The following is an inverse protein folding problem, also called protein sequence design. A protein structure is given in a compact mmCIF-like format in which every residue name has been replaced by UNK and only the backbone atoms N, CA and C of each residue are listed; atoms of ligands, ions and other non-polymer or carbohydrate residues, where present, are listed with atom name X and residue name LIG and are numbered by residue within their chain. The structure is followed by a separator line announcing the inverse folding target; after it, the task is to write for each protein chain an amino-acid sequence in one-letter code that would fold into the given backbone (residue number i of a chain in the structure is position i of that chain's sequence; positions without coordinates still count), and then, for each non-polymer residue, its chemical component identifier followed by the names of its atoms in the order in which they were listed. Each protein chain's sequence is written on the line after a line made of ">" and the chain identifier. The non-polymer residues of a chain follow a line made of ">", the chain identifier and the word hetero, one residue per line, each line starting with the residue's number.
data_IF_208086284712
#
_entry.id   IF_208086284712
#
_cell.length_a   1.000
_cell.length_b   1.000
_cell.length_c   1.000
_cell.angle_alpha   90.00
_cell.angle_beta   90.00
_cell.angle_gamma   90.00
#
_symmetry.space_group_name_H-M   'P 1'
#
loop_
_entity.id
_entity.type
_entity.pdbx_description
1 polymer ?
#
# COMPACT_ATOMS: atom_id res chain seq x y z
N UNK A 1 -21.51 -60.33 12.96
CA UNK A 1 -19.95 -60.06 11.74
C UNK A 1 -20.38 -58.78 11.65
N UNK A 2 -20.02 -57.63 11.05
CA UNK A 2 -18.42 -57.18 12.06
C UNK A 2 -18.85 -55.50 12.30
N UNK A 3 -17.85 -54.95 13.88
CA UNK A 3 -17.96 -54.12 14.26
C UNK A 3 -17.86 -52.54 13.29
N UNK A 4 -17.78 -51.49 13.44
CA UNK A 4 -17.49 -50.08 13.14
C UNK A 4 -16.23 -49.66 13.74
N UNK A 5 -14.58 -49.77 13.62
CA UNK A 5 -14.03 -49.41 13.98
C UNK A 5 -13.74 -48.56 14.59
N UNK A 6 -13.25 -47.65 15.80
CA UNK A 6 -12.92 -46.34 15.82
C UNK A 6 -11.72 -46.89 16.12
N UNK A 7 -10.62 -46.00 15.27
CA UNK A 7 -9.38 -45.95 15.43
C UNK A 7 -9.23 -44.28 16.34
N UNK A 8 -8.56 -44.54 17.16
CA UNK A 8 -8.26 -44.10 18.54
C UNK A 8 -6.43 -43.28 18.31
N UNK A 9 -6.19 -42.64 17.78
CA UNK A 9 -4.85 -42.41 17.25
C UNK A 9 -4.22 -41.44 18.74
N UNK A 10 -3.55 -41.87 19.87
CA UNK A 10 -3.33 -41.25 21.01
C UNK A 10 -1.85 -41.16 20.20
N UNK A 11 -1.87 -39.42 19.39
CA UNK A 11 -0.49 -39.18 18.97
C UNK A 11 0.34 -38.41 20.10
N UNK A 12 1.37 -38.53 21.10
CA UNK A 12 2.18 -37.95 21.93
C UNK A 12 2.77 -37.05 21.38
N UNK A 13 2.15 -35.68 21.78
CA UNK A 13 3.22 -33.93 21.94
C UNK A 13 4.15 -34.06 22.75
N UNK A 14 5.17 -34.00 22.14
CA UNK A 14 6.33 -33.47 22.86
C UNK A 14 6.44 -32.84 24.34
N UNK A 15 6.76 -33.51 25.03
CA UNK A 15 6.79 -32.33 26.72
C UNK A 15 7.34 -31.71 26.79
N UNK A 16 8.01 -30.75 25.64
CA UNK A 16 8.50 -29.37 25.98
C UNK A 16 7.66 -28.36 25.63
N UNK A 17 6.60 -28.53 25.53
CA UNK A 17 5.44 -27.40 24.97
C UNK A 17 4.98 -27.30 26.34
N UNK A 18 4.56 -27.97 27.69
CA UNK A 18 3.90 -27.98 28.62
C UNK A 18 4.97 -27.31 29.43
N UNK A 19 6.04 -27.57 29.45
CA UNK A 19 6.69 -26.80 30.58
C UNK A 19 7.16 -25.39 30.57
N UNK A 20 6.87 -25.17 29.10
CA UNK A 20 7.04 -23.09 28.96
C UNK A 20 5.76 -22.48 29.46
N UNK A 21 4.14 -23.39 28.77
CA UNK A 21 3.67 -22.96 29.39
C UNK A 21 3.22 -22.62 30.73
N UNK A 22 3.70 -23.76 31.78
CA UNK A 22 3.70 -23.32 33.16
C UNK A 22 4.61 -22.21 33.73
N UNK A 23 5.71 -21.74 33.00
CA UNK A 23 6.84 -20.97 33.46
C UNK A 23 6.23 -19.26 32.90
N UNK A 24 5.65 -19.39 31.55
CA UNK A 24 4.37 -18.25 31.27
C UNK A 24 3.46 -18.27 32.06
N UNK A 25 3.24 -19.13 32.91
CA UNK A 25 1.79 -18.57 33.47
C UNK A 25 2.18 -17.89 34.92
N UNK A 26 3.50 -18.53 36.01
CA UNK A 26 4.37 -18.11 37.18
C UNK A 26 4.84 -16.50 36.70
N UNK A 27 5.44 -16.20 35.32
CA UNK A 27 5.92 -14.96 35.44
C UNK A 27 5.03 -13.52 36.00
N UNK A 28 3.74 -13.60 35.65
CA UNK A 28 3.22 -12.33 35.99
C UNK A 28 3.04 -12.35 37.71
N UNK A 29 3.17 -13.17 38.45
CA UNK A 29 2.96 -13.98 39.91
C UNK A 29 3.95 -13.63 40.43
N UNK A 30 5.51 -13.83 39.74
CA UNK A 30 6.83 -13.61 40.72
C UNK A 30 6.97 -11.88 40.31
N UNK A 31 6.43 -11.54 39.17
CA UNK A 31 6.68 -9.97 39.11
C UNK A 31 5.82 -9.13 40.51
N UNK A 32 4.33 -9.92 40.51
CA UNK A 32 3.44 -9.26 41.36
C UNK A 32 3.66 -9.41 42.69
N UNK A 33 4.46 -10.33 43.47
CA UNK A 33 5.48 -10.67 44.42
C UNK A 33 6.71 -9.62 44.75
N UNK A 34 7.18 -9.32 43.88
CA UNK A 34 8.32 -8.70 43.95
C UNK A 34 8.28 -6.95 43.54
N UNK A 35 6.94 -7.08 43.37
CA UNK A 35 6.16 -5.72 43.69
C UNK A 35 5.34 -5.07 44.44
N UNK A 36 4.83 -6.13 45.11
CA UNK A 36 3.94 -6.02 46.60
C UNK A 36 5.61 -5.61 47.74
N UNK A 37 6.96 -6.63 47.36
CA UNK A 37 7.67 -6.70 48.65
C UNK A 37 9.09 -5.28 48.71
N UNK A 38 8.61 -4.74 47.26
CA UNK A 38 9.04 -3.50 47.21
C UNK A 38 8.52 -2.07 47.08
N UNK A 39 7.39 -2.27 46.89
CA UNK A 39 6.34 -1.25 47.74
C UNK A 39 6.39 -1.18 49.11
N UNK A 40 6.11 -2.42 49.95
CA UNK A 40 5.83 -2.38 51.58
C UNK A 40 7.48 -2.06 51.93
N UNK A 41 8.58 -2.22 51.05
CA UNK A 41 10.06 -2.01 51.95
C UNK A 41 10.12 -0.86 51.62
N UNK A 42 9.00 0.28 50.87
CA UNK A 42 9.35 1.73 50.62
C UNK A 42 8.28 2.02 51.64
N UNK A 43 7.32 1.44 51.87
CA UNK A 43 6.42 2.18 53.48
C UNK A 43 6.91 1.68 54.65
N UNK A 44 7.88 0.95 54.69
CA UNK A 44 8.46 0.72 56.16
C UNK A 44 10.13 1.55 56.55
N UNK A 45 10.13 2.03 55.56
CA UNK A 45 11.55 3.28 56.00
C UNK A 45 11.29 4.51 55.52
N UNK A 46 11.35 4.91 57.19
CA UNK A 46 10.61 6.53 57.11
C UNK A 46 11.33 7.83 56.51
N UNK A 47 12.90 7.34 55.94
CA UNK A 47 13.46 8.43 55.63
C UNK A 47 13.66 8.51 54.08
N UNK A 48 12.08 8.25 53.26
CA UNK A 48 11.79 8.30 51.94
C UNK A 48 10.04 9.31 52.08
N UNK A 49 9.99 9.66 53.44
CA UNK A 49 8.69 10.37 53.92
C UNK A 49 8.84 11.97 52.71
N UNK A 50 9.24 12.11 51.13
CA UNK A 50 8.68 13.18 50.53
C UNK A 50 7.35 13.71 50.36
N UNK A 51 6.37 12.63 50.89
CA UNK A 51 4.88 13.06 50.59
C UNK A 51 4.14 13.24 51.93
N UNK A 52 3.14 13.60 52.59
CA UNK A 52 2.32 13.75 53.28
C UNK A 52 1.69 12.58 52.56
N UNK A 53 1.31 11.20 54.16
CA UNK A 53 0.77 9.88 54.27
C UNK A 53 -0.44 9.75 53.57
N UNK A 54 -1.49 11.38 53.37
CA UNK A 54 -2.75 10.82 52.72
C UNK A 54 -2.18 10.69 51.14
N UNK A 55 -1.32 11.35 50.88
CA UNK A 55 -1.18 11.79 49.06
C UNK A 55 -0.03 10.39 48.43
N UNK A 56 0.54 9.85 49.50
CA UNK A 56 1.48 8.41 48.67
C UNK A 56 0.73 7.59 47.99
N UNK A 57 -0.19 7.12 49.09
CA UNK A 57 -1.10 6.32 48.80
C UNK A 57 -1.87 6.47 47.31
N UNK A 58 -2.38 7.74 47.42
CA UNK A 58 -2.94 8.13 46.02
C UNK A 58 -2.21 8.14 44.54
N UNK A 59 -0.98 8.65 44.71
CA UNK A 59 -0.26 9.32 43.81
C UNK A 59 0.20 7.81 43.27
N UNK A 60 0.26 6.93 44.18
CA UNK A 60 1.10 5.19 44.10
C UNK A 60 0.16 4.78 43.61
N UNK A 61 -0.96 4.59 43.87
CA UNK A 61 -1.84 3.56 42.89
C UNK A 61 -2.61 4.34 41.72
N UNK A 62 -1.82 5.69 41.27
CA UNK A 62 -2.33 6.35 40.00
C UNK A 62 -1.15 6.31 38.88
N UNK A 63 -0.05 5.72 39.34
CA UNK A 63 1.32 5.92 39.11
C UNK A 63 1.24 4.09 38.42
N UNK A 64 0.35 3.34 39.50
CA UNK A 64 0.27 1.74 38.71
C UNK A 64 -0.37 1.41 38.07
N UNK A 65 -1.70 2.13 38.06
CA UNK A 65 -2.88 2.47 37.44
C UNK A 65 -2.21 2.81 35.49
N UNK A 66 -1.71 3.87 35.54
CA UNK A 66 -0.84 4.18 34.16
C UNK A 66 0.04 3.21 33.61
N UNK A 67 1.23 2.87 34.52
CA UNK A 67 2.17 1.40 33.96
C UNK A 67 1.04 0.85 33.69
N UNK A 68 0.00 -0.10 34.25
CA UNK A 68 -0.51 -1.22 33.69
C UNK A 68 -1.27 -1.40 32.44
N UNK A 69 -2.02 -0.20 32.34
CA UNK A 69 -2.61 0.59 31.15
C UNK A 69 -1.96 0.82 29.97
N UNK A 70 -0.28 1.06 30.05
CA UNK A 70 1.14 1.39 28.89
C UNK A 70 1.13 -0.12 28.65
N UNK A 71 1.43 -0.34 29.50
CA UNK A 71 1.93 -2.67 29.44
C UNK A 71 1.02 -3.00 28.83
N UNK A 72 -0.39 -2.82 29.28
CA UNK A 72 -1.70 -3.90 28.64
C UNK A 72 -1.70 -2.72 26.94
N UNK A 73 -1.42 -1.79 26.69
CA UNK A 73 -1.80 -1.35 25.70
C UNK A 73 -0.57 -1.68 24.56
N UNK A 74 0.85 -1.79 24.97
CA UNK A 74 2.24 -2.60 24.59
C UNK A 74 2.11 -3.95 24.06
N UNK A 75 1.38 -4.68 25.53
CA UNK A 75 1.39 -5.97 24.50
C UNK A 75 0.30 -6.47 23.66
N UNK A 76 -0.82 -5.38 23.85
CA UNK A 76 -2.16 -5.98 22.80
C UNK A 76 -1.56 -5.21 21.53
N UNK A 77 -1.19 -4.21 21.80
CA UNK A 77 -0.12 -3.63 20.45
C UNK A 77 0.96 -4.65 19.49
N UNK A 78 1.85 -5.14 20.24
CA UNK A 78 2.06 -6.59 19.59
C UNK A 78 2.11 -7.60 19.40
N UNK A 79 0.82 -7.97 20.21
CA UNK A 79 0.06 -9.08 19.92
C UNK A 79 -1.17 -9.07 18.69
N UNK A 80 -1.44 -7.25 17.94
CA UNK A 80 -2.06 -7.09 17.03
C UNK A 80 -1.28 -7.66 16.44
N UNK A 81 0.38 -7.02 16.21
CA UNK A 81 1.27 -6.93 14.78
C UNK A 81 1.52 -7.95 14.57
N UNK A 82 1.72 -9.01 15.61
CA UNK A 82 2.06 -9.99 15.32
C UNK A 82 0.71 -11.12 14.83
N UNK A 83 -0.86 -10.69 15.01
CA UNK A 83 -1.80 -11.54 14.36
C UNK A 83 -1.82 -10.78 13.04
N UNK A 84 -1.70 -9.74 12.76
CA UNK A 84 -1.88 -8.81 11.59
C UNK A 84 -0.68 -9.75 10.46
N UNK A 85 0.31 -10.11 11.45
CA UNK A 85 1.42 -10.79 10.01
C UNK A 85 1.25 -12.27 9.65
N UNK A 86 0.59 -13.28 10.69
CA UNK A 86 0.17 -14.57 10.19
C UNK A 86 -1.45 -15.03 9.97
N UNK A 87 -2.23 -14.32 9.54
CA UNK A 87 -3.69 -14.00 9.03
C UNK A 87 -4.22 -13.85 7.85
N UNK A 88 -4.45 -14.59 6.78
CA UNK A 88 -5.16 -13.95 5.43
C UNK A 88 -6.22 -13.37 6.33
N UNK A 89 -6.90 -12.02 5.53
CA UNK A 89 -8.19 -11.73 6.09
C UNK A 89 -8.37 -11.12 7.42
N UNK A 90 -7.97 -9.67 7.37
CA UNK A 90 -8.93 -8.69 8.43
C UNK A 90 -10.28 -8.72 7.92
N UNK A 91 -11.18 -9.86 8.22
CA UNK A 91 -12.46 -9.66 7.68
C UNK A 91 -12.67 -8.81 8.61
N UNK A 92 -12.82 -7.34 7.89
CA UNK A 92 -13.70 -5.85 8.40
C UNK A 92 -15.46 -6.36 8.15
N UNK A 93 -15.99 -6.25 9.36
CA UNK A 93 -17.45 -6.66 9.08
C UNK A 93 -18.00 -5.37 8.25
N UNK A 94 -17.85 -5.49 6.62
CA UNK A 94 -18.34 -4.95 5.91
C UNK A 94 -19.72 -4.04 6.16
N UNK A 95 -19.54 -3.10 7.12
CA UNK A 95 -21.04 -2.54 7.22
C UNK A 95 -21.09 -1.30 5.78
N UNK A 96 -22.77 -1.90 4.82
CA UNK A 96 -22.76 -1.15 4.21
C UNK A 96 -22.33 -1.44 2.67
N UNK A 97 -22.85 -2.34 1.92
CA UNK A 97 -23.00 -2.26 0.42
C UNK A 97 -23.54 -1.53 0.18
N UNK A 98 -23.07 -0.83 -1.33
CA UNK A 98 -23.95 -0.25 -1.96
C UNK A 98 -24.37 -1.11 -2.96
N UNK A 99 -26.31 -1.22 -3.47
CA UNK A 99 -26.90 -1.41 -4.31
C UNK A 99 -26.25 -2.70 -5.40
N UNK A 100 -27.28 -4.12 -5.75
CA UNK A 100 -25.88 -4.67 -6.90
C UNK A 100 -25.73 -4.28 -7.84
N UNK A 101 -26.45 -3.60 -8.60
CA UNK A 101 -26.40 -2.72 -9.92
C UNK A 101 -24.95 -1.89 -9.45
N UNK A 102 -24.84 -0.95 -8.51
CA UNK A 102 -23.83 -0.40 -8.35
C UNK A 102 -22.91 -1.13 -8.28
N UNK A 103 -22.40 -2.49 -7.62
CA UNK A 103 -21.46 -3.65 -7.61
C UNK A 103 -21.24 -3.91 -9.04
N UNK A 104 -21.91 -3.89 -9.81
CA UNK A 104 -21.58 -4.30 -11.11
C UNK A 104 -21.14 -3.10 -12.00
N UNK A 105 -21.41 -1.91 -11.89
CA UNK A 105 -21.22 -0.88 -12.57
C UNK A 105 -19.44 -0.22 -11.71
N UNK A 106 -19.61 -0.21 -10.46
CA UNK A 106 -18.47 -0.10 -9.63
C UNK A 106 -16.94 -1.51 -9.95
N UNK A 107 -17.33 -2.87 -10.37
CA UNK A 107 -16.45 -3.77 -10.79
C UNK A 107 -16.12 -3.75 -12.21
N UNK A 108 -17.05 -3.05 -13.22
CA UNK A 108 -16.36 -3.05 -14.43
C UNK A 108 -15.67 -1.67 -14.47
N UNK A 109 -16.26 -0.57 -13.88
CA UNK A 109 -15.70 0.93 -14.03
C UNK A 109 -14.02 0.11 -12.82
N UNK A 110 -14.08 -0.19 -11.82
CA UNK A 110 -12.00 -1.00 -11.60
C UNK A 110 -11.52 -1.30 -11.91
N UNK A 111 -12.15 -2.31 -12.62
CA UNK A 111 -11.46 -4.14 -13.70
C UNK A 111 -11.36 -3.05 -15.12
N UNK A 112 -10.71 -2.22 -15.30
CA UNK A 112 -10.31 -1.84 -16.81
C UNK A 112 -10.14 -3.70 -17.61
N UNK A 113 -11.06 -3.06 -18.31
CA UNK A 113 -11.40 -4.08 -19.24
C UNK A 113 -10.34 -4.78 -19.75
N UNK A 114 -10.10 -6.12 -19.38
CA UNK A 114 -8.71 -7.25 -19.28
C UNK A 114 -8.33 -6.40 -21.54
N UNK A 115 -7.01 -5.64 -22.06
CA UNK A 115 -7.30 -5.26 -22.80
C UNK A 115 -7.56 -6.78 -23.88
N UNK A 116 -8.04 -5.99 -24.44
CA UNK A 116 -8.66 -7.28 -25.48
C UNK A 116 -7.16 -6.99 -26.60
N UNK A 117 -7.02 -8.19 -26.56
CA UNK A 117 -5.28 -8.56 -27.27
C UNK A 117 -5.53 -8.04 -28.71
N UNK A 118 -5.21 -6.64 -28.47
CA UNK A 118 -4.52 -5.93 -30.19
C UNK A 118 -3.40 -7.11 -30.51
N UNK A 119 -3.92 -6.96 -31.48
CA UNK A 119 -3.19 -8.76 -32.47
C UNK A 119 -1.70 -8.38 -31.21
N UNK A 120 -0.73 -9.33 -31.23
CA UNK A 120 0.57 -9.15 -30.99
C UNK A 120 1.37 -8.13 -31.48
N UNK A 121 1.73 -7.41 -31.93
CA UNK A 121 2.78 -6.58 -32.61
C UNK A 121 3.97 -7.57 -32.26
N UNK A 122 5.12 -8.00 -33.01
CA UNK A 122 6.55 -8.52 -32.57
C UNK A 122 6.98 -7.39 -31.88
N UNK A 123 6.96 -8.26 -30.25
CA UNK A 123 7.60 -7.88 -29.25
C UNK A 123 8.71 -7.31 -29.40
N UNK A 124 8.95 -6.38 -29.31
CA UNK A 124 10.59 -5.57 -28.94
C UNK A 124 11.20 -6.49 -28.17
N UNK A 125 12.42 -7.03 -28.93
CA UNK A 125 13.40 -7.47 -27.83
C UNK A 125 13.94 -7.12 -26.56
N UNK A 126 14.03 -5.90 -26.79
CA UNK A 126 14.22 -4.91 -25.60
C UNK A 126 13.43 -4.54 -24.58
N UNK A 127 11.82 -4.73 -24.94
CA UNK A 127 10.81 -4.77 -23.82
C UNK A 127 11.19 -5.91 -23.15
N UNK A 128 10.97 -7.36 -24.08
CA UNK A 128 11.22 -8.53 -23.44
C UNK A 128 12.34 -8.83 -22.72
N UNK A 129 13.28 -7.85 -22.46
CA UNK A 129 14.70 -8.40 -21.65
C UNK A 129 14.17 -7.29 -20.75
N UNK A 130 13.72 -6.12 -20.55
CA UNK A 130 13.35 -5.18 -19.38
C UNK A 130 12.06 -6.05 -18.78
N UNK A 131 11.40 -7.02 -19.19
CA UNK A 131 10.34 -7.71 -18.63
C UNK A 131 10.77 -8.04 -17.39
N UNK A 132 12.06 -9.51 -18.48
CA UNK A 132 12.12 -10.73 -17.71
C UNK A 132 12.98 -9.97 -16.53
N UNK A 133 14.04 -8.65 -16.58
CA UNK A 133 14.58 -8.05 -15.59
C UNK A 133 13.89 -7.51 -14.41
N UNK A 134 12.89 -7.25 -14.61
CA UNK A 134 11.79 -6.57 -14.50
C UNK A 134 11.65 -7.86 -12.84
N UNK A 135 11.15 -9.06 -13.42
CA UNK A 135 10.13 -9.97 -13.18
C UNK A 135 11.43 -10.46 -11.80
N UNK A 136 12.91 -10.81 -12.17
CA UNK A 136 14.11 -11.31 -11.77
C UNK A 136 14.44 -10.41 -10.67
N UNK A 137 14.40 -9.30 -10.79
CA UNK A 137 14.99 -8.28 -9.61
C UNK A 137 14.27 -7.81 -8.65
N UNK A 138 12.72 -7.25 -9.30
CA UNK A 138 11.71 -7.36 -8.29
C UNK A 138 10.64 -8.31 -7.80
N UNK A 139 10.98 -9.92 -8.40
CA UNK A 139 10.36 -10.78 -7.36
C UNK A 139 8.45 -11.17 -6.75
N UNK A 140 7.69 -9.96 -7.81
CA UNK A 140 6.89 -9.90 -7.51
C UNK A 140 6.40 -8.91 -6.69
N UNK A 141 7.16 -8.02 -5.53
CA UNK A 141 7.35 -6.94 -4.94
C UNK A 141 7.47 -5.85 -4.98
N UNK A 142 8.27 -5.36 -6.07
CA UNK A 142 7.94 -4.09 -6.82
C UNK A 142 7.01 -3.74 -7.53
N UNK A 143 6.81 -2.32 -7.31
CA UNK A 143 6.11 -1.98 -8.09
C UNK A 143 6.32 -0.90 -8.38
N UNK A 144 5.70 0.46 -9.28
CA UNK A 144 6.05 1.54 -9.72
C UNK A 144 5.13 2.39 -9.50
N UNK A 145 3.82 2.32 -8.64
CA UNK A 145 2.82 3.33 -7.67
C UNK A 145 3.34 3.60 -6.44
N UNK A 146 4.26 2.46 -5.89
CA UNK A 146 4.31 2.57 -5.04
C UNK A 146 6.50 3.09 -4.21
N UNK A 147 6.99 3.16 -5.58
CA UNK A 147 8.42 3.24 -5.62
C UNK A 147 8.29 4.73 -5.66
N UNK A 148 9.44 5.08 -4.46
CA UNK A 148 9.84 6.28 -4.38
C UNK A 148 11.47 6.10 -4.02
N UNK A 149 11.95 7.15 -5.26
CA UNK A 149 13.44 7.15 -5.40
C UNK A 149 13.90 8.21 -4.10
N UNK A 150 13.34 8.54 -3.45
CA UNK A 150 13.98 9.42 -2.47
C UNK A 150 14.22 8.38 -1.16
N UNK A 151 13.49 7.73 -0.79
CA UNK A 151 13.79 6.20 -0.14
C UNK A 151 15.20 5.48 0.02
N UNK A 152 15.30 6.12 -0.84
CA UNK A 152 16.39 5.38 -0.94
C UNK A 152 17.98 5.50 0.19
N UNK A 153 17.81 7.03 0.63
CA UNK A 153 18.91 7.14 2.20
C UNK A 153 17.75 7.24 3.50
N UNK A 154 16.42 6.81 3.02
CA UNK A 154 15.56 6.38 4.65
C UNK A 154 16.03 5.51 5.60
N UNK A 155 16.73 6.37 6.57
CA UNK A 155 16.46 5.17 7.40
C UNK A 155 15.89 3.86 8.02
N UNK A 156 15.49 2.88 8.63
CA UNK A 156 17.21 2.09 9.17
C UNK A 156 17.83 1.99 7.70
N UNK A 157 17.33 1.98 6.89
CA UNK A 157 18.16 1.08 5.09
C UNK A 157 19.29 1.74 4.88
N UNK A 158 19.71 3.21 5.10
CA UNK A 158 20.77 4.02 4.65
C UNK A 158 22.49 3.36 4.95
N UNK A 159 22.40 2.66 5.66
CA UNK A 159 23.76 2.02 6.04
C UNK A 159 23.69 0.35 5.06
N UNK A 160 22.54 0.05 5.02
CA UNK A 160 23.01 -1.50 4.26
C UNK A 160 23.65 -1.46 2.78
N UNK A 161 24.11 -2.59 2.46
CA UNK A 161 24.83 -2.62 1.29
C UNK A 161 23.67 -3.83 0.54
N UNK A 162 24.12 -3.84 -0.62
CA UNK A 162 23.05 -4.32 -1.67
C UNK A 162 22.74 -5.40 -1.43
N UNK A 163 23.48 -7.03 -0.54
CA UNK A 163 23.46 -7.81 -0.53
C UNK A 163 22.38 -8.11 0.99
N UNK A 164 22.26 -7.22 1.20
CA UNK A 164 21.97 -6.88 2.84
C UNK A 164 20.28 -6.64 2.78
N UNK A 165 20.27 -5.62 1.48
CA UNK A 165 18.86 -5.32 0.87
C UNK A 165 17.98 -6.58 0.33
N UNK A 166 18.75 -7.28 -0.57
CA UNK A 166 18.28 -8.64 -1.06
C UNK A 166 18.17 -9.83 0.04
N UNK A 167 18.84 -9.54 1.09
CA UNK A 167 18.36 -10.98 1.88
C UNK A 167 17.01 -10.17 2.89
N UNK A 168 17.24 -8.78 3.50
CA UNK A 168 15.74 -8.43 3.91
C UNK A 168 14.60 -8.36 3.12
N UNK A 169 14.45 -7.92 1.44
CA UNK A 169 13.50 -8.10 1.00
C UNK A 169 13.03 -9.31 0.80
N UNK A 170 13.96 -10.66 0.63
CA UNK A 170 13.78 -12.28 0.97
C UNK A 170 12.80 -12.49 2.16
N UNK A 171 13.09 -11.91 3.60
CA UNK A 171 12.54 -12.43 4.61
C UNK A 171 11.33 -11.42 4.65
N UNK A 172 10.94 -10.21 4.19
CA UNK A 172 9.48 -9.63 4.12
C UNK A 172 8.81 -9.80 3.41
N UNK A 173 8.72 -10.89 2.22
CA UNK A 173 8.00 -11.18 1.22
C UNK A 173 6.73 -11.50 1.58
N UNK A 174 6.57 -12.89 2.35
CA UNK A 174 5.33 -13.16 2.83
C UNK A 174 4.83 -12.26 3.62
N UNK A 175 5.46 -11.53 4.47
CA UNK A 175 4.59 -10.48 5.31
C UNK A 175 4.02 -9.52 3.98
N UNK A 176 4.83 -8.92 3.13
CA UNK A 176 4.49 -7.83 2.31
C UNK A 176 3.19 -8.17 1.35
N UNK A 177 3.44 -9.42 0.95
CA UNK A 177 2.15 -10.05 0.43
C UNK A 177 1.01 -10.26 0.96
N UNK A 178 0.93 -10.47 2.44
CA UNK A 178 -0.33 -11.09 2.74
C UNK A 178 -0.81 -9.03 3.11
N UNK A 179 -0.01 -8.18 3.80
CA UNK A 179 -0.37 -7.01 3.84
C UNK A 179 -0.71 -5.86 2.37
N UNK A 180 -0.09 -6.36 1.32
CA UNK A 180 -0.78 -5.70 0.14
C UNK A 180 -2.11 -6.13 -0.45
N UNK A 181 -2.46 -7.34 -0.12
CA UNK A 181 -3.41 -7.80 -0.64
C UNK A 181 -4.66 -7.77 0.24
N UNK A 182 -4.77 -7.35 1.85
CA UNK A 182 -5.41 -6.50 2.58
C UNK A 182 -5.18 -4.92 2.21
N UNK A 183 -3.92 -4.51 1.98
CA UNK A 183 -4.36 -2.96 1.29
C UNK A 183 -5.20 -2.87 0.13
N UNK A 184 -4.93 -3.54 -0.81
CA UNK A 184 -6.20 -3.76 -1.88
C UNK A 184 -7.50 -3.21 -1.55
N UNK A 185 -7.40 -4.40 -0.07
CA UNK A 185 -9.32 -4.23 0.01
C UNK A 185 -9.48 -3.16 0.68
N UNK A 186 -8.57 -2.72 1.42
CA UNK A 186 -8.62 -1.04 2.02
C UNK A 186 -9.43 0.01 0.97
N UNK A 187 -8.07 -0.40 -0.23
CA UNK A 187 -8.52 1.00 -1.07
C UNK A 187 -9.52 0.83 -1.90
N UNK A 188 -9.86 -0.56 -1.94
CA UNK A 188 -11.72 -1.01 -2.84
C UNK A 188 -12.51 -0.11 -1.75
N UNK A 189 -12.45 -0.45 -0.03
CA UNK A 189 -13.44 0.16 0.99
C UNK A 189 -13.06 1.63 0.94
N UNK A 190 -12.05 2.20 0.58
CA UNK A 190 -12.04 3.47 0.33
C UNK A 190 -12.81 4.56 -0.38
N UNK A 191 -12.50 3.64 -1.88
CA UNK A 191 -13.03 4.25 -2.70
C UNK A 191 -14.81 4.14 -3.15
N UNK A 192 -15.13 2.89 -2.73
CA UNK A 192 -16.52 2.69 -2.22
C UNK A 192 -17.55 4.40 -1.55
N UNK A 193 -16.55 4.12 0.05
CA UNK A 193 -16.61 5.53 0.76
C UNK A 193 -16.60 6.68 -0.47
N UNK A 194 -16.00 6.76 -1.02
CA UNK A 194 -15.58 8.34 -1.75
C UNK A 194 -17.12 8.80 -2.70
N UNK A 195 -16.93 7.57 -2.88
CA UNK A 195 -18.65 7.56 -3.46
C UNK A 195 -19.81 7.93 -3.06
N UNK A 196 -20.31 7.37 -2.13
CA UNK A 196 -21.15 7.30 -1.09
C UNK A 196 -21.15 9.06 -0.18
N UNK A 197 -20.05 9.03 0.04
CA UNK A 197 -19.84 10.54 0.57
C UNK A 197 -20.09 11.50 0.20
N UNK A 198 -19.42 11.48 -1.48
CA UNK A 198 -19.80 12.29 -2.43
C UNK A 198 -21.02 12.38 -2.86
N UNK A 199 -22.16 11.99 -3.10
CA UNK A 199 -23.48 12.37 -3.03
C UNK A 199 -24.48 13.19 -1.64
N UNK A 200 -23.89 12.22 -0.35
CA UNK A 200 -24.00 12.59 0.48
C UNK A 200 -23.64 13.88 0.99
N UNK A 201 -22.23 14.29 0.77
CA UNK A 201 -22.19 15.77 0.93
C UNK A 201 -22.86 16.70 0.48
N UNK A 202 -23.58 16.50 -1.03
CA UNK A 202 -23.90 17.16 -1.94
C UNK A 202 -25.97 17.01 -1.84
N UNK A 203 -25.56 16.30 -0.51
CA UNK A 203 -27.60 16.21 -0.36
C UNK A 203 -28.18 15.24 -0.79
N UNK A 204 -27.45 14.19 -1.68
CA UNK A 204 -28.22 12.88 -2.32
C UNK A 204 -28.12 12.13 -1.10
N UNK A 205 -29.32 11.74 -0.45
CA UNK A 205 -29.42 10.28 0.30
C UNK A 205 -30.10 9.04 -0.34
N UNK A 206 -29.65 7.91 -0.10
CA UNK A 206 -29.71 7.21 -1.25
C UNK A 206 -29.84 5.92 0.05
N UNK A 207 -30.88 4.91 -0.08
CA UNK A 207 -30.68 3.83 1.16
C UNK A 207 -29.59 2.80 0.60
N UNK A 208 -28.69 2.14 1.68
CA UNK A 208 -27.38 1.24 1.18
C UNK A 208 -28.43 -0.50 0.94
N UNK A 209 -27.40 -1.01 0.93
CA UNK A 209 -27.98 -2.56 0.53
C UNK A 209 -29.32 -3.02 1.46
N UNK A 210 -28.99 -2.88 2.45
CA UNK A 210 -29.52 -3.30 3.64
C UNK A 210 -31.18 -2.42 3.69
N UNK A 211 -31.03 -1.49 3.15
CA UNK A 211 -32.26 -0.56 3.07
C UNK A 211 -32.40 0.38 4.07
N UNK A 212 -31.07 0.62 5.21
CA UNK A 212 -30.95 1.45 6.03
C UNK A 212 -30.70 2.85 5.43
N UNK A 213 -31.11 4.07 5.52
CA UNK A 213 -30.52 5.04 5.44
C UNK A 213 -28.68 5.00 6.06
N UNK A 214 -28.03 5.68 5.43
CA UNK A 214 -26.32 6.30 5.75
C UNK A 214 -26.37 6.89 6.87
N UNK A 215 -25.77 6.43 7.71
CA UNK A 215 -25.13 6.90 9.15
C UNK A 215 -23.94 7.96 8.66
N UNK A 216 -24.05 9.11 8.50
CA UNK A 216 -23.18 9.82 7.73
C UNK A 216 -21.48 9.95 8.62
N UNK A 217 -21.90 9.72 9.94
CA UNK A 217 -20.88 9.96 10.70
C UNK A 217 -20.22 8.62 11.13
N UNK A 218 -20.44 7.45 10.81
CA UNK A 218 -20.29 6.09 10.95
C UNK A 218 -19.29 6.23 9.74
N UNK A 219 -19.81 6.25 8.61
CA UNK A 219 -18.89 6.46 7.35
C UNK A 219 -18.38 7.20 7.12
N UNK A 220 -18.00 8.62 7.66
CA UNK A 220 -17.10 9.34 7.31
C UNK A 220 -15.56 8.54 8.24
N UNK A 221 -16.26 8.77 9.53
CA UNK A 221 -15.61 8.18 10.78
C UNK A 221 -14.31 6.95 10.07
N UNK A 222 -15.03 5.90 9.70
CA UNK A 222 -14.47 4.74 8.63
C UNK A 222 -13.29 5.11 7.33
N UNK A 223 -13.77 5.98 6.70
CA UNK A 223 -12.95 6.73 5.78
C UNK A 223 -12.17 7.32 6.27
N UNK A 224 -12.12 8.32 7.22
CA UNK A 224 -11.13 9.12 7.93
C UNK A 224 -9.68 7.47 8.65
N UNK A 225 -10.43 6.37 9.06
CA UNK A 225 -9.60 5.77 10.22
C UNK A 225 -9.11 5.04 8.90
N UNK A 226 -9.45 4.27 7.71
CA UNK A 226 -9.06 4.07 6.48
C UNK A 226 -7.38 5.02 5.63
N UNK A 227 -8.31 6.05 6.00
CA UNK A 227 -6.77 6.83 5.21
C UNK A 227 -5.79 7.37 6.51
N UNK A 228 -6.00 7.26 7.63
CA UNK A 228 -5.14 7.67 8.50
C UNK A 228 -4.20 6.18 8.87
N UNK A 229 -4.53 4.76 8.66
CA UNK A 229 -3.87 3.59 8.70
C UNK A 229 -2.80 3.55 7.69
N UNK A 230 -1.48 3.51 7.91
CA UNK A 230 -0.18 3.65 6.98
C UNK A 230 -0.33 2.03 7.29
N UNK A 231 -1.02 1.12 7.70
CA UNK A 231 -0.83 -0.15 7.68
C UNK A 231 0.43 -1.16 8.22
N UNK A 232 0.73 -2.11 7.94
CA UNK A 232 1.99 -2.78 8.57
C UNK A 232 3.41 -2.07 8.10
N UNK A 233 4.32 -1.77 8.92
CA UNK A 233 5.71 -1.36 8.12
C UNK A 233 6.38 -1.65 6.85
N UNK A 234 6.19 -3.14 6.93
CA UNK A 234 6.50 -3.60 5.58
C UNK A 234 6.18 -3.09 4.25
N UNK A 235 5.10 -2.48 4.60
CA UNK A 235 4.54 -2.06 3.03
C UNK A 235 5.29 -0.66 2.76
N UNK A 236 5.90 0.28 3.94
CA UNK A 236 6.61 1.27 3.45
C UNK A 236 8.39 0.54 3.56
N UNK A 237 8.85 -0.21 3.76
CA UNK A 237 9.97 -1.07 4.05
C UNK A 237 10.39 -1.48 2.82
N UNK A 238 9.35 -2.19 1.76
CA UNK A 238 9.64 -2.68 0.85
C UNK A 238 10.33 -2.28 -0.57
N UNK A 239 9.14 -1.27 -0.49
CA UNK A 239 9.67 0.18 -1.63
C UNK A 239 10.75 0.45 -1.21
N UNK A 240 11.14 0.95 0.10
CA UNK A 240 12.20 1.96 0.49
C UNK A 240 13.86 0.86 0.32
N UNK A 241 13.34 -0.32 0.37
CA UNK A 241 14.39 -1.50 0.23
C UNK A 241 14.95 -1.23 -1.14
N UNK A 242 13.78 -1.63 -2.01
CA UNK A 242 13.89 -1.64 -3.88
C UNK A 242 15.08 -0.40 -4.24
N UNK A 243 14.61 0.83 -3.43
CA UNK A 243 15.31 2.10 -4.06
C UNK A 243 16.50 2.39 -3.61
N UNK A 244 16.87 1.70 -2.25
CA UNK A 244 18.01 1.52 -1.75
C UNK A 244 18.75 0.70 -2.81
N UNK A 245 18.22 -0.33 -2.75
CA UNK A 245 18.72 -1.50 -3.45
C UNK A 245 19.38 -0.82 -5.31
N UNK A 246 18.29 0.02 -5.68
CA UNK A 246 18.42 0.69 -7.56
C UNK A 246 19.60 1.44 -7.01
N UNK A 247 19.56 2.14 -6.02
CA UNK A 247 20.91 3.47 -5.32
C UNK A 247 22.20 3.07 -5.39
N UNK A 248 22.43 1.85 -4.95
CA UNK A 248 23.74 0.94 -4.74
C UNK A 248 24.15 0.73 -6.13
N UNK A 249 23.19 -0.46 -6.67
CA UNK A 249 23.54 -0.81 -7.98
C UNK A 249 23.85 0.20 -9.09
N UNK A 250 23.34 1.72 -8.90
CA UNK A 250 23.74 2.60 -10.13
C UNK A 250 25.01 3.29 -9.49
N UNK A 251 25.10 3.28 -8.30
CA UNK A 251 26.96 3.53 -7.78
C UNK A 251 27.45 2.30 -8.41
N UNK A 252 27.15 1.45 -8.50
CA UNK A 252 28.29 0.07 -8.27
C UNK A 252 28.60 0.38 -10.06
N UNK A 253 27.74 1.13 -11.39
CA UNK A 253 27.94 1.26 -12.35
C UNK A 253 29.69 1.86 -13.08
N UNK A 254 30.08 1.54 -14.07
CA UNK A 254 30.67 2.08 -14.75
C UNK A 254 30.77 3.53 -14.89
N UNK A 255 31.49 4.58 -14.94
CA UNK A 255 31.23 6.03 -14.64
C UNK A 255 30.15 6.71 -15.99
N UNK A 256 30.69 6.24 -17.09
CA UNK A 256 29.74 6.41 -18.14
C UNK A 256 28.15 6.01 -18.09
N UNK A 257 27.81 4.89 -17.48
CA UNK A 257 26.67 4.00 -17.36
C UNK A 257 25.72 5.14 -16.25
N UNK A 258 27.02 5.31 -14.98
CA UNK A 258 26.41 5.91 -13.54
C UNK A 258 25.94 7.04 -14.05
N UNK A 259 26.45 7.71 -14.72
CA UNK A 259 26.29 8.92 -15.17
C UNK A 259 24.78 9.32 -15.72
N UNK A 260 24.20 8.64 -16.68
CA UNK A 260 23.45 7.81 -17.45
C UNK A 260 22.01 7.58 -16.73
N UNK A 261 22.58 6.72 -16.04
CA UNK A 261 21.67 6.17 -14.64
C UNK A 261 21.08 7.48 -13.43
N UNK A 262 21.66 8.82 -13.20
CA UNK A 262 22.01 9.32 -12.40
C UNK A 262 20.95 10.53 -13.28
N UNK A 263 21.01 11.06 -14.51
CA UNK A 263 20.01 11.77 -15.30
C UNK A 263 18.36 10.88 -15.27
N UNK A 264 18.77 9.83 -15.56
CA UNK A 264 17.21 9.16 -15.34
C UNK A 264 16.65 8.98 -13.66
N UNK A 265 17.33 8.34 -12.67
CA UNK A 265 16.51 8.64 -10.97
C UNK A 265 16.76 10.05 -10.66
N UNK A 266 17.33 11.21 -11.42
CA UNK A 266 16.90 12.35 -11.42
C UNK A 266 14.99 12.56 -11.49
N UNK A 267 15.23 12.20 -12.79
CA UNK A 267 13.48 12.17 -13.72
C UNK A 267 12.93 11.55 -12.87
N UNK A 268 13.16 10.23 -12.38
CA UNK A 268 11.87 9.41 -11.49
C UNK A 268 11.55 10.26 -9.85
N UNK A 269 13.12 11.02 -9.80
CA UNK A 269 12.71 12.17 -8.21
C UNK A 269 11.55 13.41 -8.95
N UNK A 270 11.74 13.78 -9.85
CA UNK A 270 11.06 14.63 -10.52
C UNK A 270 9.16 14.06 -10.62
N UNK A 271 9.47 12.86 -11.31
CA UNK A 271 8.09 12.41 -11.77
C UNK A 271 7.37 11.86 -10.26
N UNK A 272 8.10 11.81 -9.28
CA UNK A 272 7.73 11.26 -8.02
C UNK A 272 6.26 12.16 -7.27
N UNK A 273 7.22 13.74 -7.35
CA UNK A 273 6.65 14.59 -6.68
C UNK A 273 4.92 14.72 -7.31
N UNK A 274 4.86 14.25 -8.50
CA UNK A 274 3.58 14.69 -9.13
C UNK A 274 2.82 13.26 -8.69
N UNK A 275 2.95 12.17 -8.54
CA UNK A 275 2.58 10.84 -8.27
C UNK A 275 1.30 10.78 -8.00
N UNK A 276 1.38 11.46 -5.97
CA UNK A 276 0.50 11.66 -5.48
C UNK A 276 -0.94 12.27 -5.68
N UNK A 277 -0.49 13.78 -6.18
CA UNK A 277 -1.61 14.56 -6.85
C UNK A 277 -2.32 13.72 -8.41
N UNK A 278 -1.39 13.29 -8.95
CA UNK A 278 -1.93 12.66 -9.70
C UNK A 278 -3.15 11.31 -9.66
N UNK A 279 -2.34 10.50 -8.47
CA UNK A 279 -3.71 9.32 -8.45
C UNK A 279 -4.49 10.09 -7.79
N UNK A 280 -4.84 11.07 -6.72
CA UNK A 280 -6.05 11.78 -6.48
C UNK A 280 -6.75 12.32 -6.77
N UNK A 281 -6.14 12.73 -8.55
CA UNK A 281 -7.42 13.15 -9.63
C UNK A 281 -8.05 11.92 -10.35
N UNK A 282 -7.10 10.62 -10.73
CA UNK A 282 -7.14 9.75 -11.16
C UNK A 282 -8.30 9.01 -10.37
N UNK A 283 -8.47 9.06 -8.68
CA UNK A 283 -9.58 8.39 -8.00
C UNK A 283 -10.40 9.69 -8.35
N UNK A 284 -10.43 10.46 -8.13
CA UNK A 284 -11.43 11.24 -8.27
C UNK A 284 -12.16 11.19 -9.68
N UNK A 285 -11.99 11.18 -10.73
CA UNK A 285 -12.22 10.61 -12.15
C UNK A 285 -12.87 9.43 -12.55
N UNK A 286 -12.34 8.54 -11.77
CA UNK A 286 -12.85 6.90 -11.03
C UNK A 286 -14.54 7.29 -10.73
N UNK A 287 -14.86 8.59 -9.54
CA UNK A 287 -15.72 8.36 -8.97
C UNK A 287 -17.09 9.34 -10.28
N UNK A 288 -16.26 10.37 -10.73
CA UNK A 288 -17.05 11.16 -11.43
C UNK A 288 -17.28 10.09 -12.10
N UNK A 289 -17.12 9.04 -13.00
CA UNK A 289 -17.42 8.11 -13.69
C UNK A 289 -18.67 7.20 -13.16
N UNK A 290 -18.55 6.76 -12.25
CA UNK A 290 -19.71 5.89 -11.41
C UNK A 290 -20.75 6.88 -11.10
N UNK A 291 -20.51 7.87 -11.10
CA UNK A 291 -21.82 8.74 -10.42
C UNK A 291 -22.31 9.38 -12.40
N UNK A 292 -21.71 9.94 -13.19
CA UNK A 292 -22.21 9.95 -14.28
C UNK A 292 -22.89 8.81 -15.48
N UNK A 293 -22.33 7.62 -15.14
CA UNK A 293 -22.53 6.88 -16.34
C UNK A 293 -23.15 5.41 -15.91
N UNK A 294 -23.76 5.28 -14.48
CA UNK A 294 -24.48 4.54 -13.91
C UNK A 294 -25.79 4.51 -14.56
N UNK A 295 -25.97 3.11 -14.69
CA UNK A 295 -27.48 2.71 -16.16
C UNK A 295 -28.99 3.28 -15.13
N UNK A 296 -28.65 2.87 -13.96
CA UNK A 296 -29.67 3.34 -12.59
C UNK A 296 -29.71 4.57 -12.32
N UNK A 297 -29.60 5.72 -12.55
CA UNK A 297 -29.05 7.14 -12.73
C UNK A 297 -30.52 8.06 -12.57
N UNK A 298 -30.42 8.68 -11.17
CA UNK A 298 -30.87 9.75 -11.16
C UNK A 298 -30.75 11.07 -11.32
N UNK A 299 -31.37 12.34 -11.72
CA UNK A 299 -30.87 13.37 -11.99
C UNK A 299 -30.15 14.13 -11.36
N UNK A 300 -30.54 14.08 -10.13
CA UNK A 300 -29.28 14.25 -8.39
C UNK A 300 -28.16 13.66 -8.74
N UNK A 301 -27.67 13.03 -9.18
CA UNK A 301 -26.64 12.21 -8.87
C UNK A 301 -25.49 12.43 -9.74
N UNK A 302 -26.17 13.27 -11.33
CA UNK A 302 -25.58 13.73 -12.19
C UNK A 302 -25.15 14.91 -12.08
N UNK A 303 -26.03 15.62 -11.72
CA UNK A 303 -25.79 17.23 -11.26
C UNK A 303 -24.43 16.83 -10.30
N UNK A 304 -24.15 16.09 -9.14
CA UNK A 304 -23.23 15.64 -8.34
C UNK A 304 -21.67 15.58 -9.19
N UNK A 305 -22.11 15.02 -10.20
CA UNK A 305 -20.98 14.49 -11.07
C UNK A 305 -20.14 15.43 -11.76
N UNK A 306 -21.23 16.44 -12.31
CA UNK A 306 -20.97 17.71 -12.50
C UNK A 306 -20.61 18.51 -11.77
N UNK A 307 -20.80 19.11 -10.85
CA UNK A 307 -19.70 19.52 -9.43
C UNK A 307 -18.55 18.85 -9.71
N UNK A 308 -18.19 17.77 -9.29
CA UNK A 308 -16.93 17.04 -9.03
C UNK A 308 -16.17 17.28 -10.19
N UNK A 309 -16.87 17.45 -11.45
CA UNK A 309 -16.27 17.45 -12.53
C UNK A 309 -15.68 18.75 -12.83
N UNK A 310 -16.29 19.68 -12.75
CA UNK A 310 -15.95 21.37 -12.55
C UNK A 310 -14.58 21.26 -11.97
N UNK A 311 -14.40 20.93 -10.09
CA UNK A 311 -13.63 20.77 -9.63
C UNK A 311 -11.84 19.61 -10.24
N UNK A 312 -12.38 18.44 -10.87
CA UNK A 312 -11.31 17.92 -11.36
C UNK A 312 -10.38 18.83 -12.58
N UNK A 313 -11.22 19.85 -13.30
CA UNK A 313 -11.05 20.39 -14.21
C UNK A 313 -9.91 21.32 -13.77
N UNK A 314 -10.48 22.06 -12.51
CA UNK A 314 -8.95 23.04 -12.32
C UNK A 314 -8.05 22.18 -11.84
N UNK A 315 -8.14 21.11 -10.81
CA UNK A 315 -6.81 20.15 -10.30
C UNK A 315 -6.17 19.81 -11.56
N UNK A 316 -6.79 18.89 -12.75
CA UNK A 316 -5.86 18.82 -13.54
C UNK A 316 -5.19 20.17 -14.28
N UNK A 317 -6.01 20.63 -14.91
CA UNK A 317 -5.18 22.05 -14.95
C UNK A 317 -3.80 22.90 -14.53
N UNK A 318 -3.99 22.54 -12.96
CA UNK A 318 -2.81 22.90 -12.30
C UNK A 318 -1.88 21.64 -11.99
N UNK A 319 -2.23 20.54 -12.20
CA UNK A 319 -1.39 19.41 -12.13
C UNK A 319 -0.66 19.74 -13.43
N UNK A 320 -1.31 19.89 -14.49
CA UNK A 320 -0.70 20.05 -15.68
C UNK A 320 0.13 21.14 -15.71
N UNK A 321 0.24 22.30 -15.09
CA UNK A 321 1.15 23.65 -15.34
C UNK A 321 2.20 22.63 -14.55
N UNK A 322 2.12 21.67 -13.51
CA UNK A 322 3.11 21.95 -12.98
C UNK A 322 3.92 20.63 -13.10
N UNK A 323 3.43 19.57 -13.98
CA UNK A 323 4.32 18.87 -15.13
C UNK A 323 4.88 19.37 -15.78
N UNK A 324 4.52 20.57 -16.51
CA UNK A 324 5.13 21.28 -17.75
C UNK A 324 6.22 21.99 -17.04
N UNK A 325 6.66 21.53 -16.35
CA UNK A 325 8.14 22.33 -15.06
C UNK A 325 9.17 20.66 -15.91
N UNK A 326 8.80 19.60 -16.07
CA UNK A 326 9.60 18.64 -15.72
C UNK A 326 9.90 18.47 -17.60
N UNK A 327 11.27 18.73 -18.04
CA UNK A 327 11.96 18.16 -19.25
C UNK A 327 12.36 16.93 -19.22
N UNK A 328 12.14 16.00 -20.70
CA UNK A 328 12.45 14.29 -20.97
C UNK A 328 13.89 14.74 -21.37
N UNK A 329 14.68 13.67 -20.64
CA UNK A 329 16.17 14.40 -21.19
C UNK A 329 16.05 13.68 -22.79
N UNK A 330 15.30 12.49 -23.10
CA UNK A 330 15.34 11.88 -24.57
C UNK A 330 14.39 12.70 -25.49
N UNK A 331 14.01 13.93 -24.73
CA UNK A 331 12.83 14.67 -26.15
C UNK A 331 13.27 16.66 -25.86
N UNK A 332 13.08 16.66 -26.44
CA UNK A 332 12.59 18.43 -26.82
C UNK A 332 11.65 18.84 -26.04
N UNK A 333 10.71 17.84 -26.04
CA UNK A 333 9.33 18.16 -25.51
C UNK A 333 9.23 18.00 -23.64
N UNK A 334 8.06 18.56 -23.28
CA UNK A 334 8.01 19.25 -22.04
C UNK A 334 6.77 17.78 -21.76
N UNK A 335 6.74 17.54 -20.37
CA UNK A 335 5.75 16.26 -19.92
C UNK A 335 4.55 16.67 -20.12
N UNK A 336 4.09 17.12 -20.04
CA UNK A 336 2.83 18.11 -20.25
C UNK A 336 1.97 17.57 -21.80
N UNK A 337 3.45 18.19 -22.65
CA UNK A 337 3.06 18.27 -23.97
C UNK A 337 3.12 16.59 -24.30
N UNK A 338 3.75 15.95 -23.95
CA UNK A 338 3.89 14.40 -24.33
C UNK A 338 2.50 13.75 -24.17
N UNK A 339 1.94 13.74 -22.63
CA UNK A 339 0.69 13.45 -21.78
C UNK A 339 -0.55 13.80 -22.74
N UNK A 340 -0.38 14.91 -23.20
CA UNK A 340 -1.60 15.50 -23.49
C UNK A 340 -1.82 14.92 -25.41
N UNK A 341 -0.61 14.54 -25.87
CA UNK A 341 -0.77 14.09 -27.60
C UNK A 341 -1.24 12.93 -27.42
N UNK A 342 -1.70 12.43 -26.22
CA UNK A 342 -2.52 11.07 -26.56
C UNK A 342 -3.75 11.30 -25.97
N UNK A 343 -4.08 12.35 -25.51
CA UNK A 343 -5.49 12.76 -25.31
C UNK A 343 -6.40 12.98 -26.15
N UNK A 344 -7.65 13.17 -26.24
CA UNK A 344 -8.38 13.64 -27.81
C UNK A 344 -8.98 15.16 -27.64
N UNK A 345 -9.20 15.30 -28.85
CA UNK A 345 -9.22 16.65 -28.29
C UNK A 345 -10.24 17.26 -28.23
N UNK A 346 -10.42 18.44 -27.45
CA UNK A 346 -11.94 18.79 -26.98
C UNK A 346 -12.44 19.78 -28.14
N UNK A 347 -13.52 19.10 -28.05
CA UNK A 347 -14.78 19.81 -28.87
C UNK A 347 -14.65 21.41 -28.25
N UNK A 348 -15.50 22.35 -29.29
CA UNK A 348 -15.92 23.51 -28.90
C UNK A 348 -16.85 24.02 -27.79
N UNK A 349 -17.66 22.89 -27.64
CA UNK A 349 -19.09 22.66 -26.61
C UNK A 349 -18.42 21.60 -25.73
N UNK A 350 -17.32 21.30 -25.25
CA UNK A 350 -17.21 20.29 -24.50
C UNK A 350 -17.62 20.33 -23.18
N UNK A 351 -18.13 19.62 -22.37
CA UNK A 351 -18.11 20.05 -21.03
C UNK A 351 -17.60 19.46 -19.95
N UNK A 352 -17.98 19.89 -18.91
CA UNK A 352 -16.67 19.62 -17.40
C UNK A 352 -16.73 17.76 -17.62
N UNK A 353 -17.43 17.00 -17.87
CA UNK A 353 -17.34 15.83 -18.01
C UNK A 353 -16.32 15.05 -19.12
N UNK A 354 -17.24 15.66 -19.92
CA UNK A 354 -16.66 15.39 -21.70
C UNK A 354 -14.48 15.73 -21.64
N UNK A 355 -14.92 17.07 -20.91
CA UNK A 355 -13.58 17.27 -20.47
C UNK A 355 -12.76 15.89 -19.52
N UNK A 356 -13.16 15.93 -18.55
CA UNK A 356 -12.14 14.61 -17.77
C UNK A 356 -11.97 13.19 -18.43
N UNK A 357 -13.40 12.46 -19.68
CA UNK A 357 -12.95 11.77 -20.45
C UNK A 357 -11.94 12.24 -21.32
N UNK A 358 -11.47 13.00 -22.35
CA UNK A 358 -11.03 13.06 -22.89
C UNK A 358 -9.23 13.05 -22.37
N UNK A 359 -8.86 13.59 -20.86
CA UNK A 359 -8.04 13.76 -19.77
C UNK A 359 -7.77 12.03 -19.46
N UNK A 360 -8.76 11.22 -19.45
CA UNK A 360 -8.62 9.76 -18.89
C UNK A 360 -6.78 8.95 -18.97
N UNK A 361 -6.80 9.64 -20.29
CA UNK A 361 -5.04 8.67 -20.85
C UNK A 361 -4.38 9.43 -19.89
N UNK A 362 -4.02 10.73 -19.18
CA UNK A 362 -3.17 11.03 -18.81
C UNK A 362 -2.36 10.22 -17.59
N UNK A 363 -3.56 10.02 -16.83
CA UNK A 363 -3.03 9.24 -15.24
C UNK A 363 -2.14 7.58 -16.02
N UNK A 364 -2.50 7.11 -16.79
CA UNK A 364 -2.13 6.00 -17.46
C UNK A 364 -0.88 5.61 -18.14
N UNK A 365 -0.70 7.14 -19.05
CA UNK A 365 0.33 7.71 -19.83
C UNK A 365 1.65 8.02 -18.99
N UNK A 366 0.93 8.90 -17.77
CA UNK A 366 1.98 9.45 -16.63
C UNK A 366 2.90 8.08 -16.13
N UNK A 367 2.33 7.09 -15.67
CA UNK A 367 2.19 5.62 -14.84
C UNK A 367 2.95 5.11 -16.09
N UNK A 368 2.41 4.92 -17.54
CA UNK A 368 3.63 4.25 -18.06
C UNK A 368 4.77 4.56 -18.09
N UNK A 369 5.05 5.94 -18.59
CA UNK A 369 6.19 6.93 -18.50
C UNK A 369 7.17 6.64 -17.17
N UNK A 370 6.52 6.27 -16.29
CA UNK A 370 7.15 6.16 -14.78
C UNK A 370 7.57 4.46 -14.77
N UNK A 371 6.82 3.76 -15.37
CA UNK A 371 7.13 2.45 -15.15
C UNK A 371 8.39 1.83 -16.32
N UNK A 372 7.79 3.01 -17.60
CA UNK A 372 9.11 2.94 -18.68
C UNK A 372 10.88 3.02 -18.29
N UNK A 373 10.87 4.56 -17.22
CA UNK A 373 12.05 4.73 -17.03
C UNK A 373 12.67 3.64 -15.71
N UNK A 374 12.05 3.12 -14.84
CA UNK A 374 11.89 2.48 -14.00
C UNK A 374 12.33 1.25 -14.05
N UNK A 375 11.79 0.68 -15.42
CA UNK A 375 12.36 -0.88 -15.57
C UNK A 375 13.57 -0.59 -16.44
N UNK A 376 13.84 0.57 -17.19
CA UNK A 376 15.05 1.02 -18.11
C UNK A 376 16.01 0.64 -16.60
N UNK A 377 15.83 1.24 -15.96
CA UNK A 377 17.14 1.54 -14.59
C UNK A 377 16.78 -0.08 -13.73
N UNK A 378 16.11 -0.76 -13.62
CA UNK A 378 15.66 -2.30 -13.05
C UNK A 378 16.95 -2.98 -13.98
N UNK A 379 16.81 -2.76 -15.43
CA UNK A 379 17.52 -3.50 -16.34
C UNK A 379 18.88 -3.46 -15.99
N UNK A 380 19.08 -2.18 -16.09
CA UNK A 380 21.06 -1.49 -15.79
C UNK A 380 21.28 -2.16 -14.75
N UNK A 381 20.42 -2.07 -13.77
CA UNK A 381 20.93 -2.62 -11.87
C UNK A 381 21.37 -4.02 -11.88
N UNK A 382 20.18 -4.72 -12.57
CA UNK A 382 20.05 -5.85 -12.21
C UNK A 382 21.49 -6.59 -13.33
N UNK A 383 21.64 -5.89 -14.54
CA UNK A 383 23.31 -5.86 -15.10
C UNK A 383 24.37 -5.76 -13.75
N UNK A 384 24.14 -4.74 -13.33
CA UNK A 384 25.50 -4.26 -12.47
C UNK A 384 25.61 -5.13 -11.02
N UNK A 385 24.36 -5.69 -10.91
CA UNK A 385 24.28 -6.82 -9.47
C UNK A 385 24.69 -8.33 -9.84
N UNK A 386 24.27 -8.68 -11.20
CA UNK A 386 25.56 -9.56 -11.64
C UNK A 386 26.57 -9.95 -11.86
N UNK A 387 26.82 -8.35 -12.73
CA UNK A 387 28.43 -8.51 -12.70
C UNK A 387 29.37 -8.36 -11.60
N UNK A 388 28.76 -7.82 -10.27
CA UNK A 388 29.16 -7.95 -9.02
C UNK A 388 28.93 -9.15 -8.17
N UNK A 389 28.86 -9.96 -8.88
CA UNK A 389 28.72 -11.31 -7.91
C UNK A 389 27.65 -11.15 -7.11
N UNK A 390 26.17 -10.43 -6.82
CA UNK A 390 25.61 -10.26 -5.91
C UNK A 390 24.23 -11.46 -6.57
N UNK A 391 24.04 -12.41 -5.34
CA UNK A 391 23.19 -13.20 -5.17
C UNK A 391 21.79 -12.59 -4.73
N UNK A 392 20.95 -13.35 -6.71
CA UNK A 392 19.60 -12.28 -7.06
C UNK A 392 18.59 -13.17 -5.72
N UNK A 393 17.57 -12.24 -5.85
CA UNK A 393 16.41 -12.44 -5.18
C UNK A 393 15.67 -13.67 -5.31
N UNK A 394 15.18 -14.42 -4.65
CA UNK A 394 14.45 -15.60 -5.15
C UNK A 394 13.70 -15.90 -6.17
N UNK A 395 13.30 -16.58 -6.62
CA UNK A 395 12.17 -16.45 -7.05
C UNK A 395 10.79 -16.93 -6.54
N UNK A 396 9.40 -16.15 -6.14
CA UNK A 396 8.33 -16.83 -5.67
C UNK A 396 7.83 -18.12 -5.77
N UNK A 397 8.04 -19.22 -5.11
CA UNK A 397 7.72 -20.81 -5.17
C UNK A 397 6.34 -21.05 -5.53
N UNK A 398 5.24 -19.54 -5.95
CA UNK A 398 4.04 -19.68 -5.83
C UNK A 398 3.35 -19.78 -7.36
N UNK A 399 3.18 -20.53 -7.91
CA UNK A 399 1.76 -20.98 -9.02
C UNK A 399 2.63 -20.03 -9.96
N UNK A 400 3.40 -19.44 -10.70
CA UNK A 400 3.12 -18.80 -12.04
C UNK A 400 4.37 -20.08 -12.86
N UNK A 401 4.88 -21.26 -12.76
CA UNK A 401 5.45 -22.05 -13.43
C UNK A 401 5.07 -21.87 -15.07
N UNK A 402 3.55 -21.53 -15.00
CA UNK A 402 2.89 -21.88 -15.92
C UNK A 402 3.08 -20.57 -17.12
N UNK A 403 3.05 -19.87 -16.52
CA UNK A 403 3.80 -18.44 -17.44
C UNK A 403 5.34 -18.09 -18.00
N UNK A 404 5.99 -18.55 -17.52
CA UNK A 404 7.07 -18.48 -17.72
C UNK A 404 8.05 -19.87 -18.34
N UNK A 405 7.33 -20.80 -19.11
CA UNK A 405 8.22 -22.03 -19.50
C UNK A 405 8.14 -21.38 -21.13
N UNK A 406 8.02 -20.27 -21.71
CA UNK A 406 7.95 -19.74 -23.05
C UNK A 406 8.69 -18.75 -22.90
N UNK A 407 10.28 -18.24 -22.29
CA UNK A 407 11.00 -17.31 -22.28
C UNK A 407 12.53 -17.85 -22.58
N UNK A 408 12.81 -18.28 -23.20
CA UNK A 408 14.42 -18.43 -23.27
C UNK A 408 15.49 -18.33 -22.65
N UNK A 409 16.19 -19.01 -21.90
CA UNK A 409 17.45 -18.51 -21.40
C UNK A 409 18.35 -17.32 -21.63
#
# INVERSE_FOLDING_TARGET
>A
MAAPSQDHNDGHAPAAHRRNHQLTQFGPWLYLGALLGSGWLLFVQPSTRVLQPEQAATSWLLAWTFGGIVIGAVAWSLRLARRGLAQPAATYPMSARLPESWTDAYAALLRPAIPVALATPRLDPTDTQRGAAWHRFGAGMLSAETFDPNDATRAPWDGMDAQACIARLDEGRTAWQNASVNRALQQDRRYWLDVVLSLLDHGVMRPLQDGYLPDTAALRTERFLLGADAGPVVLADVPALFSRRLALAIEAMPTAQRDAAGVQWRLLQQLHALVAEGRMLDERSQVIQVLAWNPDVDLDQVEVAYILAAEYREGMRDWLRRAALVRLPDSALRLDEVLLSSCSPLGAQADDVDYMEAMRPLHRGFMQLFSQRLSQLVLQAEQAERQAGLHPLPRATTASDEVSQDWPA
#
